data_IF_641168867729
#
_entry.id   IF_641168867729
#
_cell.length_a   1.000
_cell.length_b   1.000
_cell.length_c   1.000
_cell.angle_alpha   90.00
_cell.angle_beta   90.00
_cell.angle_gamma   90.00
#
_symmetry.space_group_name_H-M   'P 1'
#
loop_
_entity.id
_entity.type
_entity.pdbx_description
1 polymer ?
#
# COMPACT_ATOMS: atom_id res chain seq x y z
N UNK A 1 82.78 -20.54 -36.84
CA UNK A 1 81.96 -19.49 -35.50
C UNK A 1 79.88 -19.68 -35.86
N UNK A 2 79.62 -20.56 -35.20
CA UNK A 2 78.00 -20.79 -35.33
C UNK A 2 77.19 -19.19 -34.50
N UNK A 3 76.28 -18.86 -35.09
CA UNK A 3 75.86 -17.82 -34.26
C UNK A 3 74.29 -18.65 -33.52
N UNK A 4 74.79 -18.71 -32.14
CA UNK A 4 73.57 -18.77 -31.62
C UNK A 4 72.66 -18.38 -31.32
N UNK A 5 71.42 -18.65 -31.63
CA UNK A 5 70.05 -17.66 -31.28
C UNK A 5 70.07 -17.81 -29.92
N UNK A 6 69.86 -16.47 -29.40
CA UNK A 6 69.69 -16.01 -27.96
C UNK A 6 67.94 -16.07 -27.61
N UNK A 7 67.71 -17.52 -27.07
CA UNK A 7 66.39 -17.83 -27.00
C UNK A 7 65.48 -16.03 -26.13
N UNK A 8 64.21 -15.44 -26.52
CA UNK A 8 63.51 -15.27 -25.66
C UNK A 8 63.12 -15.47 -24.80
N UNK A 9 63.03 -14.80 -23.73
CA UNK A 9 62.51 -14.63 -22.55
C UNK A 9 60.16 -14.95 -22.98
N UNK A 10 60.56 -16.18 -21.93
CA UNK A 10 59.05 -16.50 -21.46
C UNK A 10 57.71 -14.89 -21.77
N UNK A 11 56.32 -15.64 -21.40
CA UNK A 11 55.90 -13.92 -21.65
C UNK A 11 55.06 -14.46 -20.18
N UNK A 12 55.34 -12.98 -19.86
CA UNK A 12 54.94 -12.46 -17.90
C UNK A 12 54.01 -12.63 -18.15
N UNK A 13 53.12 -12.98 -17.29
CA UNK A 13 51.35 -12.79 -17.15
C UNK A 13 51.65 -11.83 -16.18
N UNK A 14 50.56 -11.07 -16.74
CA UNK A 14 50.55 -9.32 -16.26
C UNK A 14 48.87 -10.02 -15.56
N UNK A 15 48.89 -9.87 -14.29
CA UNK A 15 47.87 -9.82 -13.49
C UNK A 15 47.18 -8.70 -13.68
N UNK A 16 45.43 -9.21 -14.32
CA UNK A 16 45.06 -8.02 -14.66
C UNK A 16 43.15 -7.94 -13.79
N UNK A 17 42.98 -6.97 -12.78
CA UNK A 17 41.26 -7.27 -12.43
C UNK A 17 40.65 -6.12 -13.43
N UNK A 18 40.64 -5.58 -14.29
CA UNK A 18 40.05 -4.44 -15.06
C UNK A 18 38.64 -5.13 -15.01
N UNK A 19 38.69 -6.36 -15.26
CA UNK A 19 37.21 -7.20 -16.16
C UNK A 19 36.37 -7.34 -14.83
N UNK A 20 36.86 -7.43 -13.41
CA UNK A 20 36.35 -7.52 -12.55
C UNK A 20 35.80 -6.55 -12.02
N UNK A 21 36.71 -4.90 -11.95
CA UNK A 21 36.06 -3.66 -11.58
C UNK A 21 35.29 -3.37 -12.69
N UNK A 22 35.38 -3.16 -14.05
CA UNK A 22 34.28 -2.90 -14.96
C UNK A 22 32.94 -3.69 -14.38
N UNK A 23 32.92 -5.02 -14.41
CA UNK A 23 31.54 -5.79 -13.94
C UNK A 23 30.82 -4.78 -12.32
N UNK A 24 32.10 -4.50 -11.20
CA UNK A 24 31.55 -4.21 -10.08
C UNK A 24 30.74 -3.05 -10.31
N UNK A 25 31.80 -1.77 -10.79
CA UNK A 25 31.10 -0.94 -11.45
C UNK A 25 29.35 -1.03 -12.30
N UNK A 26 29.45 -1.49 -13.11
CA UNK A 26 27.92 -2.09 -13.95
C UNK A 26 27.35 -2.69 -12.95
N UNK A 27 27.67 -3.44 -12.36
CA UNK A 27 26.70 -4.10 -10.69
C UNK A 27 26.14 -2.91 -9.63
N UNK A 28 27.29 -1.95 -9.14
CA UNK A 28 26.82 -0.95 -8.87
C UNK A 28 25.77 0.03 -9.29
N UNK A 29 26.07 0.19 -10.38
CA UNK A 29 24.95 1.09 -11.77
C UNK A 29 23.38 0.79 -11.58
N UNK A 30 23.65 -0.68 -11.67
CA UNK A 30 22.32 -1.54 -11.78
C UNK A 30 21.51 -1.16 -10.45
N UNK A 31 22.36 -1.78 -9.65
CA UNK A 31 21.68 -1.43 -8.30
C UNK A 31 20.79 -0.17 -7.63
N UNK A 32 22.02 1.29 -8.08
CA UNK A 32 21.47 2.12 -8.01
C UNK A 32 20.34 2.68 -8.82
N UNK A 33 20.37 2.22 -9.84
CA UNK A 33 19.07 2.37 -10.76
C UNK A 33 17.88 1.99 -10.40
N UNK A 34 18.04 0.96 -9.38
CA UNK A 34 16.45 -0.12 -9.54
C UNK A 34 16.89 0.57 -7.68
N UNK A 35 17.32 1.30 -7.22
CA UNK A 35 16.98 1.88 -5.95
C UNK A 35 15.78 3.02 -5.99
N UNK A 36 16.50 3.42 -7.37
CA UNK A 36 15.33 4.91 -7.36
C UNK A 36 14.46 4.59 -8.32
N UNK A 37 14.23 3.40 -9.23
CA UNK A 37 12.82 2.73 -9.88
C UNK A 37 11.82 2.64 -8.78
N UNK A 38 12.36 1.84 -7.27
CA UNK A 38 11.50 1.17 -6.27
C UNK A 38 11.29 2.75 -5.46
N UNK A 39 11.92 3.97 -5.45
CA UNK A 39 11.55 4.92 -4.32
C UNK A 39 10.60 5.70 -5.20
N UNK A 40 10.71 5.68 -6.49
CA UNK A 40 9.53 6.46 -7.52
C UNK A 40 8.91 5.86 -7.00
N UNK A 41 8.41 4.06 -8.09
CA UNK A 41 7.03 3.60 -7.65
C UNK A 41 6.56 3.66 -6.21
N UNK A 42 7.31 3.59 -5.31
CA UNK A 42 6.57 3.62 -3.63
C UNK A 42 5.77 5.08 -3.71
N UNK A 43 6.78 5.94 -4.17
CA UNK A 43 6.23 7.46 -4.25
C UNK A 43 4.88 7.40 -5.17
N UNK A 44 4.61 7.27 -5.73
CA UNK A 44 3.49 6.96 -7.14
C UNK A 44 2.36 6.50 -6.22
N UNK A 45 2.62 5.22 -5.43
CA UNK A 45 1.48 4.11 -5.18
C UNK A 45 1.05 5.07 -4.14
N UNK A 46 1.99 5.77 -2.84
CA UNK A 46 1.58 6.03 -1.99
C UNK A 46 0.17 7.28 -2.25
N UNK A 47 0.67 7.92 -3.44
CA UNK A 47 -0.20 9.31 -3.35
C UNK A 47 -1.45 8.53 -4.10
N UNK A 48 -1.30 7.94 -4.99
CA UNK A 48 -2.60 6.98 -5.40
C UNK A 48 -3.81 6.71 -4.92
N UNK A 49 -2.52 5.75 -3.50
CA UNK A 49 -3.39 4.77 -2.37
C UNK A 49 -4.35 6.02 -1.54
N UNK A 50 -3.40 7.09 -1.40
CA UNK A 50 -4.26 8.31 -0.77
C UNK A 50 -5.45 8.91 -1.64
N UNK A 51 -5.72 9.25 -2.29
CA UNK A 51 -6.70 9.23 -3.68
C UNK A 51 -7.75 8.62 -3.45
N UNK A 52 -7.49 7.20 -3.54
CA UNK A 52 -8.59 6.30 -3.31
C UNK A 52 -9.15 5.89 -2.30
N UNK A 53 -8.23 6.04 -0.67
CA UNK A 53 -8.90 6.43 0.42
C UNK A 53 -9.84 7.70 0.49
N UNK A 54 -9.79 8.92 -0.12
CA UNK A 54 -10.94 10.04 -0.01
C UNK A 54 -11.78 9.35 -0.66
N UNK A 55 -11.74 8.99 -2.07
CA UNK A 55 -13.06 8.55 -3.07
C UNK A 55 -13.40 7.75 -1.63
N UNK A 56 -12.97 6.62 -1.03
CA UNK A 56 -13.68 6.08 -0.82
C UNK A 56 -14.56 6.41 0.93
N UNK A 57 -13.62 7.05 1.47
CA UNK A 57 -14.34 8.20 2.18
C UNK A 57 -15.37 9.12 2.03
N UNK A 58 -15.50 9.99 0.96
CA UNK A 58 -16.52 9.96 0.49
C UNK A 58 -17.48 9.55 0.24
N UNK A 59 -17.93 8.51 -0.46
CA UNK A 59 -18.56 7.56 -0.41
C UNK A 59 -19.17 7.12 0.65
N UNK A 60 -18.50 7.05 2.11
CA UNK A 60 -18.87 6.19 3.20
C UNK A 60 -19.65 7.42 4.06
N UNK A 61 -19.20 8.55 4.30
CA UNK A 61 -19.43 9.81 4.80
C UNK A 61 -20.83 10.30 4.04
N UNK A 62 -21.22 10.17 2.87
CA UNK A 62 -22.55 10.27 2.55
C UNK A 62 -23.40 9.66 2.41
N UNK A 63 -23.60 8.13 2.54
CA UNK A 63 -24.55 7.22 2.46
C UNK A 63 -25.69 7.53 3.22
N UNK A 64 -26.62 7.38 2.55
CA UNK A 64 -27.67 7.29 2.64
C UNK A 64 -28.57 6.44 3.09
N UNK A 65 -29.03 6.69 4.29
CA UNK A 65 -29.69 5.77 5.23
C UNK A 65 -31.17 5.33 4.78
N UNK A 66 -31.96 6.21 3.73
CA UNK A 66 -33.20 5.83 3.72
C UNK A 66 -33.42 4.18 3.15
N UNK A 67 -31.89 3.32 2.48
CA UNK A 67 -32.03 2.55 2.25
C UNK A 67 -31.38 1.52 3.39
N UNK A 68 -31.49 1.64 4.09
CA UNK A 68 -30.48 0.79 5.56
C UNK A 68 -30.14 -0.53 5.45
N UNK A 69 -30.49 -1.48 4.51
CA UNK A 69 -30.16 -2.83 4.30
C UNK A 69 -29.11 -1.87 3.83
N UNK A 70 -28.88 -1.70 2.27
CA UNK A 70 -27.84 -1.55 1.51
C UNK A 70 -26.96 -0.83 1.97
N UNK A 71 -26.99 0.26 2.99
CA UNK A 71 -26.29 1.19 3.50
C UNK A 71 -25.28 0.51 4.55
N UNK A 72 -26.09 -1.15 5.73
CA UNK A 72 -25.46 -1.33 5.90
C UNK A 72 -24.39 -2.14 5.51
N UNK A 73 -24.80 -2.91 4.49
CA UNK A 73 -23.92 -4.06 3.62
C UNK A 73 -22.25 -2.68 3.29
N UNK A 74 -22.72 -1.37 2.99
CA UNK A 74 -21.89 -0.68 2.09
C UNK A 74 -20.88 -0.31 3.08
N UNK A 75 -21.01 0.46 4.42
CA UNK A 75 -21.01 0.68 5.60
C UNK A 75 -20.15 -0.33 6.07
N UNK A 76 -20.24 -1.70 6.08
CA UNK A 76 -19.47 -2.76 6.33
C UNK A 76 -17.72 -2.60 5.30
N UNK A 77 -18.21 -2.73 4.36
CA UNK A 77 -17.40 -2.96 3.11
C UNK A 77 -16.34 -1.91 3.53
N UNK A 78 -17.06 -0.45 2.85
CA UNK A 78 -16.40 0.24 2.80
C UNK A 78 -15.31 0.90 4.20
N UNK A 79 -16.16 0.72 5.49
CA UNK A 79 -15.07 1.12 6.77
C UNK A 79 -14.68 0.05 6.74
N UNK A 80 -14.70 -1.09 6.46
CA UNK A 80 -13.32 -1.83 6.59
C UNK A 80 -12.13 -1.49 5.92
N UNK A 81 -12.46 -0.82 4.62
CA UNK A 81 -11.04 -0.35 3.70
C UNK A 81 -10.77 0.83 4.52
N UNK A 82 -11.22 1.46 4.73
CA UNK A 82 -10.81 3.15 6.05
C UNK A 82 -10.27 2.34 7.13
N UNK A 83 -10.36 1.63 7.55
CA UNK A 83 -10.15 1.63 8.74
C UNK A 83 -8.88 0.35 9.61
N UNK A 84 -8.28 -0.27 7.89
CA UNK A 84 -7.27 -1.31 8.09
C UNK A 84 -5.56 -0.87 8.44
N UNK A 85 -5.18 0.63 8.39
CA UNK A 85 -4.10 1.02 8.86
C UNK A 85 -4.08 2.26 10.20
N UNK A 86 -5.65 2.22 10.46
CA UNK A 86 -5.58 2.99 12.01
C UNK A 86 -6.49 1.84 12.92
N UNK A 87 -5.95 1.64 14.32
CA UNK A 87 -6.22 0.85 15.61
C UNK A 87 -7.47 1.41 16.01
N UNK A 88 -7.35 2.60 16.27
CA UNK A 88 -8.70 3.49 16.76
C UNK A 88 -9.92 3.43 16.25
N UNK A 89 -9.51 3.82 14.68
CA UNK A 89 -10.91 3.10 13.36
C UNK A 89 -11.63 2.21 13.44
N UNK A 90 -10.22 1.53 13.83
CA UNK A 90 -10.75 -0.47 13.91
C UNK A 90 -11.43 -0.66 15.12
N UNK A 91 -11.13 -0.14 16.05
CA UNK A 91 -11.97 -0.71 17.40
C UNK A 91 -13.35 0.04 17.28
N UNK A 92 -13.58 1.11 16.76
CA UNK A 92 -14.89 1.84 16.65
C UNK A 92 -15.67 0.91 15.81
N UNK A 93 -14.89 0.36 14.46
CA UNK A 93 -15.87 -0.14 13.62
C UNK A 93 -16.05 -1.60 14.05
N UNK A 94 -15.22 -2.18 15.02
CA UNK A 94 -15.63 -3.57 15.62
C UNK A 94 -16.96 -3.16 16.25
N UNK A 95 -17.02 -2.26 16.99
CA UNK A 95 -18.16 -2.10 17.94
C UNK A 95 -19.52 -2.21 17.01
N UNK A 96 -19.33 -0.91 15.63
CA UNK A 96 -20.40 -0.68 14.79
C UNK A 96 -20.97 -1.82 14.03
N UNK A 97 -20.30 -2.35 13.18
CA UNK A 97 -20.52 -3.95 12.70
C UNK A 97 -21.91 -4.72 13.13
N UNK A 98 -21.34 -5.14 14.43
CA UNK A 98 -22.32 -6.24 15.19
C UNK A 98 -23.97 -5.46 14.87
N UNK A 99 -23.97 -3.95 15.17
CA UNK A 99 -24.97 -3.04 15.18
C UNK A 99 -25.77 -2.83 13.38
N UNK A 100 -24.82 -2.62 12.72
CA UNK A 100 -25.07 -2.98 11.26
C UNK A 100 -25.74 -4.63 10.86
N UNK A 101 -25.50 -5.45 11.25
CA UNK A 101 -26.05 -6.68 11.02
C UNK A 101 -27.44 -6.85 10.77
N UNK A 102 -28.03 -6.40 11.76
CA UNK A 102 -29.54 -6.17 11.93
C UNK A 102 -30.15 -5.73 10.81
N UNK A 103 -29.41 -5.05 10.22
CA UNK A 103 -30.46 -3.99 9.01
C UNK A 103 -29.63 -5.02 7.42
N UNK A 104 -28.82 -5.49 7.61
CA UNK A 104 -28.23 -6.21 6.39
C UNK A 104 -29.05 -7.64 6.51
N UNK A 105 -29.05 -8.70 7.22
CA UNK A 105 -29.95 -10.08 7.48
C UNK A 105 -31.71 -9.58 7.65
N UNK A 106 -31.98 -8.74 8.02
CA UNK A 106 -34.03 -8.64 7.76
C UNK A 106 -34.25 -8.63 6.61
N UNK A 107 -35.50 -9.23 6.63
CA UNK A 107 -36.40 -9.42 5.16
C UNK A 107 -37.22 -7.47 5.37
N UNK A 108 -37.84 -7.71 6.59
CA UNK A 108 -38.60 -6.00 6.91
C UNK A 108 -37.08 -5.44 7.25
N UNK A 109 -36.55 -4.07 7.12
CA UNK A 109 -35.64 -3.58 7.32
C UNK A 109 -35.88 -2.09 7.78
N UNK A 110 -36.17 -2.14 9.73
CA UNK A 110 -36.27 -0.63 10.05
C UNK A 110 -35.14 0.33 9.61
N UNK A 111 -35.91 1.63 9.69
CA UNK A 111 -35.25 2.77 10.29
C UNK A 111 -33.41 2.86 11.21
N UNK A 112 -33.10 3.06 10.57
CA UNK A 112 -31.61 3.36 11.08
C UNK A 112 -31.45 3.51 12.47
N UNK A 113 -31.64 3.39 13.66
CA UNK A 113 -31.65 3.86 14.85
C UNK A 113 -30.64 4.90 15.58
N UNK A 114 -31.10 5.77 16.15
CA UNK A 114 -30.23 7.03 16.98
C UNK A 114 -28.69 6.52 17.27
N UNK A 115 -28.85 5.42 17.80
CA UNK A 115 -27.33 5.15 18.61
C UNK A 115 -26.41 4.51 17.35
N UNK A 116 -27.07 3.65 16.57
CA UNK A 116 -26.47 2.97 15.32
C UNK A 116 -25.74 4.38 14.52
N UNK A 117 -26.55 5.27 14.12
CA UNK A 117 -25.85 6.90 13.48
C UNK A 117 -25.30 7.00 14.50
N UNK A 118 -25.02 7.41 15.57
CA UNK A 118 -24.31 8.20 16.51
C UNK A 118 -22.93 7.41 17.02
N UNK A 119 -22.96 6.19 16.19
CA UNK A 119 -21.92 5.24 16.36
C UNK A 119 -21.26 5.17 14.64
N UNK A 120 -21.48 5.55 13.79
CA UNK A 120 -21.66 5.40 12.88
C UNK A 120 -21.06 7.02 12.72
N UNK A 121 -21.27 8.00 13.08
CA UNK A 121 -21.14 9.65 12.56
C UNK A 121 -19.85 9.81 13.25
N UNK A 122 -19.05 8.54 14.85
CA UNK A 122 -18.15 8.37 15.58
C UNK A 122 -17.23 7.84 14.46
N UNK A 123 -17.19 6.83 13.59
CA UNK A 123 -16.06 6.35 12.92
C UNK A 123 -16.09 7.00 11.31
N UNK A 124 -16.80 7.99 11.21
CA UNK A 124 -16.71 8.85 10.06
C UNK A 124 -15.70 9.80 10.73
N UNK A 125 -15.86 10.54 11.92
CA UNK A 125 -15.50 11.64 12.59
C UNK A 125 -13.71 11.15 12.89
N UNK A 126 -13.83 10.23 13.23
CA UNK A 126 -12.44 9.11 13.58
C UNK A 126 -11.38 9.13 12.14
N UNK A 127 -12.01 8.49 11.02
CA UNK A 127 -11.78 8.49 9.95
C UNK A 127 -10.92 9.91 9.29
N UNK A 128 -12.17 11.12 9.42
CA UNK A 128 -11.55 12.24 8.86
C UNK A 128 -10.50 12.43 9.43
N UNK A 129 -9.97 12.19 10.93
CA UNK A 129 -8.99 13.24 11.55
C UNK A 129 -7.47 12.33 10.86
N UNK A 130 -7.88 11.03 10.29
CA UNK A 130 -6.50 10.70 10.40
C UNK A 130 -6.25 10.00 8.62
N UNK A 131 -7.12 10.73 7.79
CA UNK A 131 -6.89 10.90 5.85
C UNK A 131 -6.44 12.04 5.84
#
# INVERSE_FOLDING_TARGET
MENELRDIKPLLEIPDSSYYLFLGLVALGVILILGLIIFLVKKFWKKKKINMQKVYFEQFKNLDWENAKKSAYEATELGRKLTLENERAKEIYSQLVPMLASYKYRKEVPTLDEETLKQYNLLVHIIDESI
#
